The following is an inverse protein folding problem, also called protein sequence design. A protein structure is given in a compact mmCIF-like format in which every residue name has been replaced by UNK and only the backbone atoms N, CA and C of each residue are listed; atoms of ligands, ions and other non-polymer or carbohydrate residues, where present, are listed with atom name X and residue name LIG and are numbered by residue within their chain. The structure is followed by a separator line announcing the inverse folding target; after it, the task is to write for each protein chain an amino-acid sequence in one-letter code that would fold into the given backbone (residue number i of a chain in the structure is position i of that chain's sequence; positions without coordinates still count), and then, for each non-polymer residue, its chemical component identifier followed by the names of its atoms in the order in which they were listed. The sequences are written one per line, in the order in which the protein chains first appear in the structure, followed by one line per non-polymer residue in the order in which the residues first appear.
data_IF_308311452835
#
_entry.id   IF_308311452835
#
_cell.length_a   1.000
_cell.length_b   1.000
_cell.length_c   1.000
_cell.angle_alpha   90.00
_cell.angle_beta   90.00
_cell.angle_gamma   90.00
#
_symmetry.space_group_name_H-M   'P 1'
#
loop_
_entity.id
_entity.type
_entity.pdbx_description
1 polymer ?
#
# COMPACT_ATOMS: atom_id res chain seq x y z
N UNK A 1 1.61 10.33 20.74
CA UNK A 1 2.00 10.12 19.19
C UNK A 1 1.69 8.65 18.99
N UNK A 2 0.79 7.98 18.34
CA UNK A 2 0.56 6.51 18.01
C UNK A 2 1.74 5.49 17.64
N UNK A 3 2.37 4.74 18.10
CA UNK A 3 3.65 3.86 17.28
C UNK A 3 3.12 3.27 16.30
N UNK A 4 4.05 3.43 15.96
CA UNK A 4 3.82 1.76 14.60
C UNK A 4 3.64 0.80 14.60
N UNK A 5 3.83 0.40 15.91
CA UNK A 5 3.08 -0.83 16.34
C UNK A 5 1.82 -1.54 17.38
N UNK A 6 0.92 -0.53 16.47
CA UNK A 6 -0.52 0.24 17.25
C UNK A 6 -1.46 -0.45 16.48
N UNK A 7 -0.82 -0.94 14.43
CA UNK A 7 -1.43 -1.19 13.62
C UNK A 7 -1.18 -2.63 13.85
N UNK A 8 -2.60 -3.07 13.36
CA UNK A 8 -2.56 -5.00 12.97
C UNK A 8 -1.73 -5.58 11.57
N UNK A 9 -1.99 -4.37 10.85
CA UNK A 9 -1.32 -5.00 9.07
C UNK A 9 0.06 -4.13 8.71
N UNK A 10 0.79 -3.96 8.07
CA UNK A 10 2.00 -3.62 7.84
C UNK A 10 2.43 -4.37 6.70
N UNK A 11 3.00 -3.93 5.76
CA UNK A 11 3.88 -4.26 4.92
C UNK A 11 5.35 -3.62 4.22
N UNK A 12 6.37 -4.16 4.29
CA UNK A 12 7.16 -3.62 3.55
C UNK A 12 7.16 -3.01 2.09
N UNK A 13 7.23 -2.09 1.90
CA UNK A 13 6.78 -1.15 0.56
C UNK A 13 8.58 -0.67 0.20
N UNK A 14 8.88 -1.07 -1.16
CA UNK A 14 9.89 -0.51 -2.17
C UNK A 14 9.58 0.40 -2.65
N UNK A 15 10.81 1.90 -2.58
CA UNK A 15 10.43 3.31 -3.14
C UNK A 15 11.13 2.84 -4.19
N UNK A 16 10.58 3.59 -5.47
CA UNK A 16 11.21 3.31 -6.45
C UNK A 16 11.73 4.75 -6.82
N UNK A 17 12.77 4.69 -7.80
CA UNK A 17 13.60 6.03 -8.49
C UNK A 17 12.53 7.08 -9.21
N UNK A 18 11.65 6.64 -9.48
CA UNK A 18 10.50 6.78 -10.41
C UNK A 18 9.20 7.39 -9.31
N UNK A 19 9.46 7.04 -8.09
CA UNK A 19 8.60 7.51 -7.25
C UNK A 19 8.74 9.02 -6.92
N UNK A 20 10.27 9.42 -7.38
CA UNK A 20 10.96 10.12 -6.28
C UNK A 20 10.83 11.69 -7.93
N UNK A 21 10.66 12.43 -7.02
CA UNK A 21 9.81 14.06 -8.15
C UNK A 21 11.27 14.81 -7.86
N UNK A 22 11.34 15.86 -8.76
CA UNK A 22 12.45 17.18 -8.95
C UNK A 22 12.89 17.64 -7.89
N UNK A 23 12.01 17.93 -6.67
CA UNK A 23 12.63 18.16 -5.54
C UNK A 23 12.67 17.26 -4.45
N UNK A 24 12.97 16.02 -4.71
CA UNK A 24 14.13 14.79 -4.00
C UNK A 24 13.30 14.03 -3.17
N UNK A 25 12.09 14.36 -3.28
CA UNK A 25 10.74 13.84 -2.19
C UNK A 25 10.42 12.05 -3.19
N UNK A 26 9.39 11.70 -2.41
CA UNK A 26 8.44 10.77 -3.41
C UNK A 26 6.97 11.63 -3.13
N UNK A 27 6.91 11.78 -4.73
CA UNK A 27 5.66 12.47 -4.91
C UNK A 27 4.36 12.33 -4.21
N UNK A 28 3.56 12.95 -3.90
CA UNK A 28 2.80 12.98 -3.08
C UNK A 28 1.52 12.44 -3.38
N UNK A 29 1.02 12.15 -4.91
CA UNK A 29 0.27 11.11 -5.66
C UNK A 29 0.88 9.66 -5.70
N UNK A 30 1.97 9.55 -4.99
CA UNK A 30 2.47 8.28 -5.39
C UNK A 30 2.01 7.54 -3.93
N UNK A 31 0.99 8.00 -3.15
CA UNK A 31 1.20 7.89 -1.69
C UNK A 31 -0.17 6.89 -1.95
N UNK A 32 -0.69 7.30 -2.87
CA UNK A 32 -2.10 6.30 -3.24
C UNK A 32 -2.03 5.03 -3.60
N UNK A 33 -1.02 5.52 -4.71
CA UNK A 33 -0.28 3.85 -5.26
C UNK A 33 0.15 2.99 -4.23
N UNK A 34 0.96 3.53 -3.10
CA UNK A 34 1.29 2.80 -1.74
C UNK A 34 0.14 2.17 -1.00
N UNK A 35 -0.87 2.93 -0.71
CA UNK A 35 -1.83 2.51 -0.18
C UNK A 35 -2.76 1.54 -1.00
N UNK A 36 -3.10 1.83 -2.26
CA UNK A 36 -3.53 0.46 -3.03
C UNK A 36 -2.48 -0.77 -2.85
N UNK A 37 -1.41 -1.12 -2.83
CA UNK A 37 -0.26 -1.64 -2.77
C UNK A 37 -1.01 -2.62 -1.51
N UNK A 38 -0.68 -1.91 -0.37
CA UNK A 38 -0.94 -2.52 1.00
C UNK A 38 -2.43 -2.82 0.58
N UNK A 39 -3.82 -2.18 0.33
CA UNK A 39 -4.95 -2.95 0.47
C UNK A 39 -5.17 -4.18 -0.42
N UNK A 40 -4.40 -3.91 -1.32
CA UNK A 40 -4.16 -5.53 -2.01
C UNK A 40 -3.50 -6.33 -1.78
N UNK A 41 -2.54 -6.37 -0.96
CA UNK A 41 -2.22 -7.59 -0.22
C UNK A 41 -2.61 -7.43 1.10
N UNK A 42 -3.53 -6.78 1.89
CA UNK A 42 -4.01 -7.10 2.99
C UNK A 42 -5.31 -8.05 2.57
N UNK A 43 -6.20 -7.41 1.46
CA UNK A 43 -7.15 -8.04 0.90
C UNK A 43 -7.05 -9.88 0.26
N UNK A 44 -5.65 -9.87 0.00
CA UNK A 44 -4.96 -11.41 -0.50
C UNK A 44 -4.75 -12.16 1.14
N UNK A 45 -3.98 -11.21 1.82
CA UNK A 45 -3.29 -12.02 2.99
C UNK A 45 -4.37 -12.06 4.31
N UNK A 46 -5.21 -11.26 4.53
CA UNK A 46 -5.96 -11.29 5.66
C UNK A 46 -7.79 -11.59 5.58
N UNK A 47 -8.12 -10.48 4.25
CA UNK A 47 -9.58 -10.87 3.81
C UNK A 47 -9.60 -12.12 3.30
N UNK A 48 -8.66 -12.37 2.38
CA UNK A 48 -8.45 -13.98 1.59
C UNK A 48 -9.71 -13.92 0.65
N UNK A 49 -10.04 -12.57 -0.26
CA UNK A 49 -10.68 -12.09 -0.76
C UNK A 49 -10.30 -13.06 -2.39
N UNK A 50 -11.84 -13.30 -2.43
CA UNK A 50 -11.59 -14.47 -4.27
C UNK A 50 -12.55 -13.35 -5.37
N UNK A 51 -11.00 -13.02 -6.12
CA UNK A 51 -11.18 -12.02 -7.07
C UNK A 51 -11.57 -12.95 -8.02
N UNK A 52 -11.84 -14.40 -8.27
CA UNK A 52 -12.82 -14.54 -9.37
C UNK A 52 -13.92 -14.62 -9.48
N UNK A 53 -14.29 -14.61 -8.16
CA UNK A 53 -15.85 -15.23 -7.65
C UNK A 53 -16.54 -13.70 -7.72
N UNK A 54 -16.18 -12.92 -6.98
CA UNK A 54 -16.38 -11.26 -6.36
C UNK A 54 -15.91 -10.19 -6.98
N UNK A 55 -15.01 -9.97 -8.49
CA UNK A 55 -14.56 -8.98 -9.28
C UNK A 55 -13.63 -8.12 -8.38
N UNK A 56 -13.66 -7.55 -9.13
CA UNK A 56 -12.44 -6.02 -8.44
C UNK A 56 -13.52 -4.45 -8.33
N UNK A 57 -12.87 -3.89 -6.89
CA UNK A 57 -13.45 -2.63 -6.26
C UNK A 57 -12.89 -1.88 -6.74
#
# INVERSE_FOLDING_TARGET
MMSLNSFNYKIPLHVRFADIDLFGHVNNAVYLTYFEIARSSYWSEVIQWNWNEMGII
#
